data_IF_628975595879
#
_entry.id   IF_628975595879
#
_cell.length_a   1.000
_cell.length_b   1.000
_cell.length_c   1.000
_cell.angle_alpha   90.00
_cell.angle_beta   90.00
_cell.angle_gamma   90.00
#
_symmetry.space_group_name_H-M   'P 1'
#
loop_
_entity.id
_entity.type
_entity.pdbx_description
1 polymer ?
#
# COMPACT_ATOMS: atom_id res chain seq x y z
N UNK A 1 -30.25 -57.96 35.77
CA UNK A 1 -29.57 -56.55 35.28
C UNK A 1 -29.50 -55.52 36.81
N UNK A 2 -28.24 -55.46 36.59
CA UNK A 2 -27.60 -53.84 38.02
C UNK A 2 -27.44 -54.42 39.35
N UNK A 3 -26.20 -55.47 38.88
CA UNK A 3 -25.06 -55.15 40.46
C UNK A 3 -24.03 -53.61 40.49
N UNK A 4 -24.35 -53.29 41.62
CA UNK A 4 -23.92 -52.15 41.92
C UNK A 4 -22.50 -52.85 42.82
N UNK A 5 -21.45 -52.07 42.45
CA UNK A 5 -20.23 -52.03 43.61
C UNK A 5 -19.41 -51.59 42.79
N UNK A 6 -18.26 -50.31 43.37
CA UNK A 6 -17.18 -49.66 43.54
C UNK A 6 -16.77 -49.86 41.94
N UNK A 7 -15.97 -47.79 42.10
CA UNK A 7 -14.67 -47.89 42.85
C UNK A 7 -14.59 -46.34 42.96
N UNK A 8 -14.10 -45.77 43.86
CA UNK A 8 -13.51 -43.93 43.65
C UNK A 8 -12.05 -44.00 43.32
N UNK A 9 -11.58 -43.23 42.32
CA UNK A 9 -10.34 -42.85 42.44
C UNK A 9 -10.14 -41.67 41.24
N UNK A 10 -9.87 -40.41 41.84
CA UNK A 10 -8.99 -39.39 41.53
C UNK A 10 -9.61 -38.49 40.31
N UNK A 11 -9.30 -36.89 41.15
CA UNK A 11 -9.53 -35.91 40.37
C UNK A 11 -7.58 -35.02 40.59
N UNK A 12 -7.62 -34.08 39.72
CA UNK A 12 -8.18 -33.08 38.70
C UNK A 12 -7.49 -33.51 37.96
N UNK A 13 -8.00 -33.11 36.47
CA UNK A 13 -8.16 -31.50 35.84
C UNK A 13 -8.66 -31.02 34.46
N UNK A 14 -9.13 -29.90 34.58
CA UNK A 14 -8.56 -29.10 33.01
C UNK A 14 -9.94 -28.32 32.78
N UNK A 15 -9.93 -27.29 32.78
CA UNK A 15 -10.44 -26.30 31.34
C UNK A 15 -11.94 -26.38 31.60
N UNK A 16 -12.35 -25.07 32.76
CA UNK A 16 -14.12 -24.58 31.94
C UNK A 16 -13.53 -24.09 30.96
N UNK A 17 -14.24 -23.99 29.95
CA UNK A 17 -13.90 -23.80 28.09
C UNK A 17 -14.55 -22.23 28.78
N UNK A 18 -14.33 -21.08 28.01
CA UNK A 18 -14.45 -19.60 27.91
C UNK A 18 -16.21 -19.53 26.51
N UNK A 19 -16.88 -19.26 27.44
CA UNK A 19 -17.99 -18.09 26.73
C UNK A 19 -17.23 -17.87 24.74
N UNK A 20 -18.50 -18.72 24.06
CA UNK A 20 -17.82 -18.10 22.57
C UNK A 20 -17.68 -16.95 22.23
N UNK A 21 -16.26 -17.02 21.41
CA UNK A 21 -16.51 -15.68 20.77
C UNK A 21 -17.17 -14.97 19.59
N UNK A 22 -18.16 -14.69 19.00
CA UNK A 22 -18.73 -14.39 18.03
C UNK A 22 -18.04 -14.24 17.28
N UNK A 23 -17.86 -14.41 15.72
CA UNK A 23 -16.94 -14.60 14.81
C UNK A 23 -17.22 -12.87 14.17
N UNK A 24 -16.15 -11.92 14.40
CA UNK A 24 -16.11 -11.01 13.79
C UNK A 24 -16.11 -10.82 13.00
N UNK A 25 -17.10 -10.57 12.09
CA UNK A 25 -17.24 -10.13 10.51
C UNK A 25 -16.88 -9.15 10.13
N UNK A 26 -15.61 -9.75 9.28
CA UNK A 26 -14.47 -8.36 8.39
C UNK A 26 -15.15 -7.77 7.51
N UNK A 27 -15.36 -6.28 7.60
CA UNK A 27 -15.95 -5.23 7.01
C UNK A 27 -15.25 -5.64 5.49
N UNK A 28 -15.76 -4.82 4.76
CA UNK A 28 -15.50 -5.24 3.07
C UNK A 28 -13.94 -4.56 2.92
N UNK A 29 -13.90 -3.28 3.27
CA UNK A 29 -12.67 -2.34 3.80
C UNK A 29 -11.56 -3.21 4.23
N UNK A 30 -11.69 -4.00 5.45
CA UNK A 30 -10.98 -5.30 6.26
C UNK A 30 -10.58 -6.42 5.39
N UNK A 31 -11.04 -6.52 4.82
CA UNK A 31 -11.31 -7.75 3.48
C UNK A 31 -10.62 -7.26 2.71
N UNK A 32 -10.32 -5.98 1.74
CA UNK A 32 -9.65 -5.15 0.95
C UNK A 32 -8.33 -5.19 1.59
N UNK A 33 -7.98 -4.63 3.15
CA UNK A 33 -6.54 -4.63 3.54
C UNK A 33 -5.92 -5.56 3.37
N UNK A 34 -6.65 -6.77 4.33
CA UNK A 34 -6.34 -8.29 4.12
C UNK A 34 -5.86 -9.23 2.66
N UNK A 35 -6.46 -8.67 1.74
CA UNK A 35 -6.18 -8.95 0.44
C UNK A 35 -5.10 -8.20 -0.35
N UNK A 36 -4.58 -7.08 0.00
CA UNK A 36 -3.92 -6.35 -0.32
C UNK A 36 -2.27 -6.62 0.17
N UNK A 37 -2.42 -7.40 1.54
CA UNK A 37 -1.18 -7.58 1.92
C UNK A 37 -0.72 -5.68 2.67
N UNK A 38 -1.55 -5.19 2.86
CA UNK A 38 -1.23 -3.64 3.59
C UNK A 38 -0.56 -4.09 4.93
N UNK A 39 1.08 -3.91 4.66
CA UNK A 39 1.39 -4.11 5.73
C UNK A 39 1.50 -2.33 6.48
N UNK A 40 0.47 -2.33 7.64
CA UNK A 40 -0.09 -1.18 8.10
C UNK A 40 1.31 -0.54 9.12
N UNK A 41 1.57 0.26 9.06
CA UNK A 41 2.43 1.77 9.46
C UNK A 41 2.40 1.90 10.62
N UNK A 42 3.04 2.18 11.51
CA UNK A 42 3.35 2.73 12.83
C UNK A 42 4.23 4.17 12.90
N UNK A 43 3.11 5.42 12.99
CA UNK A 43 3.71 7.02 13.77
C UNK A 43 3.54 6.76 14.96
N UNK A 44 5.24 7.23 15.63
CA UNK A 44 4.64 7.63 16.96
C UNK A 44 5.13 9.12 17.12
N UNK A 45 4.15 9.64 17.99
CA UNK A 45 4.24 11.17 18.05
C UNK A 45 4.34 11.70 19.28
N UNK A 46 5.25 12.43 20.17
CA UNK A 46 5.78 12.77 21.30
C UNK A 46 5.72 14.77 21.32
N UNK A 47 4.83 14.46 22.37
CA UNK A 47 4.28 15.53 22.68
C UNK A 47 5.06 16.09 24.02
N UNK A 48 5.55 16.99 24.03
CA UNK A 48 6.40 17.40 25.08
C UNK A 48 6.09 18.85 25.93
N UNK A 49 5.31 18.30 26.87
CA UNK A 49 5.39 20.03 27.49
C UNK A 49 6.44 20.44 28.83
N UNK A 50 7.53 20.63 28.65
CA UNK A 50 9.06 20.64 30.04
C UNK A 50 8.58 21.68 31.33
N UNK A 51 7.43 22.26 31.14
CA UNK A 51 6.75 23.10 32.36
C UNK A 51 5.71 22.28 32.96
N UNK A 52 5.48 21.47 32.53
CA UNK A 52 4.36 20.55 33.03
C UNK A 52 5.16 20.03 34.71
N UNK A 53 4.45 20.70 35.96
CA UNK A 53 4.73 19.77 37.35
C UNK A 53 3.65 19.05 37.20
N UNK A 54 3.87 17.69 37.48
CA UNK A 54 3.22 16.54 37.16
C UNK A 54 1.89 16.12 36.26
N UNK A 55 2.99 15.99 34.83
CA UNK A 55 1.83 15.81 33.43
C UNK A 55 1.26 14.39 33.84
N UNK A 56 2.38 13.59 34.91
CA UNK A 56 1.68 12.31 34.59
C UNK A 56 0.29 11.89 35.62
N UNK A 57 0.07 13.21 36.70
CA UNK A 57 -0.78 13.20 37.53
C UNK A 57 -1.95 13.98 36.71
N UNK A 58 -1.71 14.69 35.95
CA UNK A 58 -2.53 15.06 35.00
C UNK A 58 -3.18 13.94 34.13
N UNK A 59 -2.56 13.49 33.26
CA UNK A 59 -2.34 12.62 32.43
C UNK A 59 -3.85 11.74 32.74
N UNK A 60 -3.45 10.86 34.05
CA UNK A 60 -4.35 10.30 34.61
C UNK A 60 -5.88 10.67 34.81
N UNK A 61 -5.74 12.34 35.24
CA UNK A 61 -7.21 13.16 35.54
C UNK A 61 -7.76 13.10 34.06
N UNK A 62 -7.06 13.97 33.36
CA UNK A 62 -7.50 14.20 32.11
C UNK A 62 -7.23 13.03 30.41
N UNK A 63 -7.09 12.04 30.87
CA UNK A 63 -6.53 11.47 29.56
C UNK A 63 -8.12 10.93 28.74
N UNK A 64 -9.33 10.70 29.18
CA UNK A 64 -10.52 10.68 28.49
C UNK A 64 -10.54 12.16 27.22
N UNK A 65 -10.38 13.21 27.82
CA UNK A 65 -10.88 14.32 27.31
C UNK A 65 -9.53 14.46 26.13
N UNK A 66 -8.18 14.32 26.53
CA UNK A 66 -7.05 14.54 25.89
C UNK A 66 -7.21 13.31 24.56
N UNK A 67 -7.17 12.45 25.09
CA UNK A 67 -7.81 11.22 24.23
C UNK A 67 -8.86 11.49 23.19
N UNK A 68 -9.67 11.97 23.36
CA UNK A 68 -10.91 12.67 22.69
C UNK A 68 -10.38 14.09 21.38
N UNK A 69 -9.67 14.80 22.20
CA UNK A 69 -9.63 16.01 21.43
C UNK A 69 -8.39 15.63 20.41
N UNK A 70 -7.19 14.57 20.95
CA UNK A 70 -6.42 14.00 20.08
C UNK A 70 -7.56 13.29 18.65
N UNK A 71 -7.90 11.87 19.00
CA UNK A 71 -8.61 11.66 17.99
C UNK A 71 -9.71 12.23 17.38
N UNK A 72 -10.19 13.56 17.71
CA UNK A 72 -11.08 14.31 16.32
C UNK A 72 -10.30 15.08 16.12
N UNK A 73 -9.11 15.97 16.72
CA UNK A 73 -8.43 16.15 15.51
C UNK A 73 -7.65 16.00 13.76
N UNK A 74 -7.31 14.36 14.82
CA UNK A 74 -6.39 13.38 13.62
C UNK A 74 -8.07 13.00 12.55
N UNK A 75 -8.83 12.57 12.95
CA UNK A 75 -9.49 12.68 12.37
C UNK A 75 -10.48 13.78 11.18
N UNK A 76 -10.32 15.08 11.70
CA UNK A 76 -11.22 16.52 10.78
C UNK A 76 -9.65 16.38 9.78
N UNK A 77 -8.10 16.07 10.24
CA UNK A 77 -7.38 17.05 9.47
C UNK A 77 -6.89 16.04 8.48
N UNK A 78 -6.82 14.32 9.14
CA UNK A 78 -6.39 13.43 8.31
C UNK A 78 -7.43 12.44 6.92
N UNK A 79 -8.61 12.27 7.87
CA UNK A 79 -9.59 11.12 6.88
C UNK A 79 -10.85 11.57 7.43
N UNK A 80 -11.97 11.60 6.38
CA UNK A 80 -13.38 11.96 6.55
C UNK A 80 -14.00 10.31 6.90
N UNK A 81 -13.24 9.53 7.26
CA UNK A 81 -13.88 8.69 7.37
C UNK A 81 -13.85 7.74 8.70
N UNK A 82 -13.24 8.66 9.81
CA UNK A 82 -12.08 8.51 11.10
C UNK A 82 -11.82 7.06 11.46
N UNK A 83 -11.36 6.43 10.17
CA UNK A 83 -11.44 4.92 10.29
C UNK A 83 -9.37 4.81 10.72
N UNK A 84 -8.61 5.38 9.94
CA UNK A 84 -7.65 5.75 10.00
C UNK A 84 -7.04 7.05 9.62
N UNK A 85 -5.99 7.76 10.72
CA UNK A 85 -5.09 6.71 11.32
C UNK A 85 -5.91 6.13 12.63
N UNK A 86 -5.32 4.98 13.23
CA UNK A 86 -6.24 4.44 14.42
C UNK A 86 -5.21 4.67 15.40
N UNK A 87 -5.58 5.66 16.16
CA UNK A 87 -4.98 5.50 17.69
C UNK A 87 -4.74 3.89 18.27
N UNK A 88 -3.53 3.40 18.63
CA UNK A 88 -3.81 2.22 19.21
C UNK A 88 -3.24 2.81 20.58
N UNK A 89 -2.36 3.42 21.25
CA UNK A 89 -2.06 3.82 22.12
C UNK A 89 -1.82 5.50 22.29
N UNK A 90 -2.06 6.00 24.05
CA UNK A 90 -1.65 7.13 23.99
C UNK A 90 -0.87 6.81 25.13
N UNK A 91 0.01 7.12 26.14
CA UNK A 91 0.98 7.19 27.38
C UNK A 91 1.40 8.64 27.88
N UNK A 92 2.13 8.61 29.06
CA UNK A 92 2.62 9.09 29.53
C UNK A 92 4.19 8.76 29.96
N UNK A 93 5.23 9.56 29.85
CA UNK A 93 6.59 9.50 30.10
C UNK A 93 7.08 10.51 30.55
N UNK A 94 7.35 10.66 31.59
CA UNK A 94 7.73 12.21 32.64
C UNK A 94 7.08 13.17 31.69
N UNK A 95 8.14 14.52 31.05
CA UNK A 95 7.40 15.42 30.82
C UNK A 95 7.04 15.25 28.88
N UNK A 96 6.90 14.02 28.48
CA UNK A 96 6.11 13.36 27.55
C UNK A 96 4.79 13.16 27.25
N UNK A 97 3.81 12.73 26.55
CA UNK A 97 3.13 12.32 25.79
C UNK A 97 3.08 11.96 24.46
N UNK A 98 2.90 10.09 24.95
CA UNK A 98 3.78 9.59 23.29
C UNK A 98 1.74 8.84 23.38
N UNK A 99 1.67 9.40 22.02
CA UNK A 99 0.97 8.92 20.89
C UNK A 99 1.26 7.77 19.98
N UNK A 100 0.78 6.54 19.71
CA UNK A 100 0.96 5.57 18.59
C UNK A 100 -0.68 5.82 17.65
N UNK A 101 0.34 6.03 16.35
CA UNK A 101 -1.14 6.19 15.56
C UNK A 101 -0.44 4.78 14.33
N UNK A 102 -1.53 3.80 13.80
CA UNK A 102 -1.23 3.35 12.98
C UNK A 102 -2.25 3.49 11.87
N UNK A 103 -1.52 3.22 10.77
CA UNK A 103 -2.22 4.09 9.27
C UNK A 103 -2.04 2.89 8.36
N UNK A 104 -3.21 2.65 7.57
CA UNK A 104 -3.56 1.52 7.17
C UNK A 104 -3.54 2.09 5.70
N UNK A 105 -3.64 3.46 5.31
CA UNK A 105 -3.91 4.08 3.44
C UNK A 105 -2.83 4.84 3.69
N UNK A 106 -1.63 4.71 2.68
CA UNK A 106 -0.98 5.59 2.22
C UNK A 106 -1.40 7.28 2.10
N UNK A 107 -2.28 7.21 1.14
CA UNK A 107 -2.71 8.72 1.00
C UNK A 107 -3.01 9.64 2.62
N UNK A 108 -3.04 8.76 3.68
CA UNK A 108 -3.50 9.20 4.71
C UNK A 108 -2.34 9.25 5.89
N UNK A 109 -1.00 8.48 5.15
CA UNK A 109 0.10 9.06 5.65
C UNK A 109 0.95 10.17 5.14
N UNK A 110 0.97 10.00 3.70
CA UNK A 110 0.73 11.33 2.33
C UNK A 110 0.06 12.97 3.25
N UNK A 111 -0.50 12.69 3.97
CA UNK A 111 -1.52 13.55 3.86
C UNK A 111 -1.06 14.06 5.30
N UNK A 112 -0.46 13.16 6.26
CA UNK A 112 -0.13 13.55 8.05
C UNK A 112 0.96 14.48 7.26
N UNK A 113 1.99 13.82 6.79
CA UNK A 113 3.29 14.47 6.23
C UNK A 113 3.38 16.01 5.42
N UNK A 114 2.39 16.57 4.97
CA UNK A 114 1.71 17.33 4.06
C UNK A 114 1.10 18.18 5.16
N UNK A 115 0.40 17.64 6.02
CA UNK A 115 -0.34 18.94 6.79
C UNK A 115 0.19 18.76 8.50
N UNK A 116 1.54 18.36 8.93
CA UNK A 116 1.85 17.97 10.00
C UNK A 116 2.04 19.48 10.79
N UNK A 117 2.61 20.47 10.31
CA UNK A 117 2.22 21.60 10.86
C UNK A 117 1.04 22.45 11.26
N UNK A 118 -0.06 22.05 10.64
CA UNK A 118 -1.28 22.43 10.94
C UNK A 118 -2.00 21.35 12.17
N UNK A 119 -1.45 20.06 12.25
CA UNK A 119 -1.77 19.29 12.55
C UNK A 119 -1.32 19.52 14.37
N UNK A 120 0.04 19.76 14.08
CA UNK A 120 0.82 19.91 15.23
C UNK A 120 0.40 21.54 15.99
N UNK A 121 -0.11 22.32 15.13
CA UNK A 121 -0.55 23.68 15.91
C UNK A 121 -1.90 23.30 16.60
N UNK A 122 -2.67 22.46 16.29
CA UNK A 122 -4.15 22.27 16.93
C UNK A 122 -3.83 21.16 17.78
N UNK A 123 -3.24 20.20 17.75
CA UNK A 123 -3.00 19.38 19.04
C UNK A 123 -2.01 20.18 20.31
N UNK A 124 -1.21 21.26 19.70
CA UNK A 124 -0.70 22.30 20.96
C UNK A 124 -2.14 23.41 21.30
N UNK A 125 -3.12 23.70 20.85
CA UNK A 125 -4.02 24.64 21.05
C UNK A 125 -4.91 23.83 22.21
N UNK A 126 -5.50 22.60 21.74
CA UNK A 126 -6.08 21.48 22.01
C UNK A 126 -5.57 21.36 23.88
N UNK A 127 -4.15 20.92 23.89
CA UNK A 127 -3.68 21.09 24.89
C UNK A 127 -3.66 22.25 26.33
N UNK A 128 -3.75 23.36 25.32
CA UNK A 128 -3.52 24.79 26.31
C UNK A 128 -5.10 24.78 27.00
N UNK A 129 -5.87 24.52 26.12
CA UNK A 129 -7.21 24.37 26.54
C UNK A 129 -7.69 23.55 27.81
N UNK A 130 -7.12 22.71 28.10
CA UNK A 130 -7.38 21.48 28.69
C UNK A 130 -6.60 22.19 30.44
N UNK A 131 -5.78 22.39 30.05
CA UNK A 131 -4.43 22.40 31.39
C UNK A 131 -3.51 23.95 31.39
N UNK A 132 -3.05 24.76 32.29
CA UNK A 132 -2.69 25.65 32.20
C UNK A 132 -1.48 25.62 31.87
N UNK A 133 -0.49 24.83 30.93
CA UNK A 133 0.97 24.88 30.37
C UNK A 133 1.87 26.36 29.88
N UNK A 134 2.68 26.45 30.36
CA UNK A 134 3.64 26.93 29.64
C UNK A 134 3.98 26.95 28.82
N UNK A 135 4.25 27.59 27.86
CA UNK A 135 5.16 27.79 27.04
C UNK A 135 6.61 27.43 26.40
N UNK A 136 7.45 26.08 26.03
CA UNK A 136 7.00 25.82 24.80
C UNK A 136 6.53 24.51 24.84
N UNK A 137 5.26 24.09 24.09
CA UNK A 137 4.76 22.65 23.80
C UNK A 137 5.01 22.03 22.71
N UNK A 138 5.71 21.02 22.64
CA UNK A 138 6.48 20.94 20.98
C UNK A 138 6.16 19.36 20.63
N UNK A 139 5.62 19.48 19.38
CA UNK A 139 5.21 17.88 19.09
C UNK A 139 6.01 17.52 17.95
N UNK A 140 6.43 16.37 17.80
CA UNK A 140 7.40 15.95 17.01
C UNK A 140 6.77 14.74 16.69
N UNK A 141 7.30 13.85 15.54
CA UNK A 141 6.92 12.31 15.01
C UNK A 141 8.65 12.02 15.30
N UNK A 142 8.41 10.81 16.56
CA UNK A 142 9.71 10.17 17.04
C UNK A 142 10.34 9.45 16.06
N UNK A 143 9.84 8.26 14.96
CA UNK A 143 9.92 7.93 13.63
C UNK A 143 10.04 8.62 12.61
N UNK A 144 10.40 10.26 12.98
CA UNK A 144 10.54 10.70 11.16
C UNK A 144 10.95 10.53 10.23
N UNK A 145 12.29 9.51 10.37
CA UNK A 145 13.31 9.30 9.56
C UNK A 145 12.67 7.98 8.83
N UNK A 146 12.00 6.81 9.54
CA UNK A 146 11.12 5.95 8.87
C UNK A 146 10.04 6.40 8.46
N UNK A 147 9.01 7.15 8.69
CA UNK A 147 7.90 7.50 8.21
C UNK A 147 8.26 8.13 6.72
N UNK A 148 9.51 8.97 6.53
CA UNK A 148 10.03 9.62 5.39
C UNK A 148 10.42 9.07 4.18
N UNK A 149 10.90 7.75 4.72
CA UNK A 149 11.57 6.29 3.64
C UNK A 149 9.90 6.07 3.27
N UNK A 150 9.10 5.69 4.21
CA UNK A 150 7.91 4.93 3.83
C UNK A 150 6.84 6.03 2.92
N UNK A 151 7.30 7.22 3.08
CA UNK A 151 6.63 8.06 2.00
C UNK A 151 7.21 8.28 0.86
N UNK A 152 8.90 8.03 1.05
CA UNK A 152 9.02 8.30 -0.29
C UNK A 152 8.84 7.26 -1.09
N UNK A 153 8.61 5.86 -0.29
CA UNK A 153 8.49 4.44 -0.98
C UNK A 153 6.97 4.24 -1.80
N UNK A 154 6.18 4.72 -1.40
CA UNK A 154 4.84 5.57 -1.97
C UNK A 154 4.97 5.95 -2.72
N UNK A 155 5.80 7.45 -2.77
CA UNK A 155 5.78 8.16 -3.92
C UNK A 155 6.18 7.66 -5.10
N UNK A 156 7.46 6.59 -5.12
CA UNK A 156 8.36 6.22 -5.99
C UNK A 156 7.55 4.71 -6.82
N UNK A 157 6.25 4.18 -5.89
CA UNK A 157 5.38 3.40 -6.45
C UNK A 157 4.53 4.07 -7.13
N UNK A 158 3.92 5.37 -6.81
CA UNK A 158 2.34 6.52 -7.00
C UNK A 158 3.35 6.76 -8.45
N UNK A 159 4.42 7.12 -8.82
CA UNK A 159 5.63 7.30 -10.11
C UNK A 159 5.31 6.29 -10.74
N UNK A 160 6.08 4.75 -10.31
CA UNK A 160 5.70 4.24 -11.25
C UNK A 160 4.15 3.46 -11.53
N UNK A 161 3.23 3.86 -11.16
CA UNK A 161 2.40 3.76 -11.78
C UNK A 161 1.69 4.95 -12.99
N UNK A 162 1.85 6.35 -12.22
CA UNK A 162 1.84 7.11 -12.85
C UNK A 162 2.63 7.75 -14.15
N UNK A 163 3.82 6.36 -14.52
CA UNK A 163 4.41 6.76 -15.72
C UNK A 163 3.88 5.68 -16.48
N UNK A 164 2.03 5.53 -16.10
CA UNK A 164 1.53 4.41 -17.05
C UNK A 164 0.62 5.47 -17.54
N UNK A 165 0.49 6.48 -17.16
CA UNK A 165 -0.56 7.77 -17.66
C UNK A 165 -0.36 8.62 -18.51
N UNK A 166 0.93 7.96 -19.65
CA UNK A 166 0.79 8.91 -21.27
C UNK A 166 1.13 7.53 -21.85
N UNK A 167 -0.23 6.80 -22.32
CA UNK A 167 -0.11 5.87 -22.85
C UNK A 167 -0.33 4.03 -22.43
N UNK A 168 0.10 3.47 -23.24
CA UNK A 168 0.12 2.08 -22.83
C UNK A 168 1.00 1.48 -22.02
N UNK A 169 1.21 0.45 -21.22
CA UNK A 169 1.90 0.19 -20.65
C UNK A 169 3.08 -0.67 -21.51
N UNK A 170 4.51 -0.51 -21.45
CA UNK A 170 5.53 -1.50 -22.10
C UNK A 170 5.31 -2.40 -22.85
N UNK A 171 4.33 -3.44 -21.85
CA UNK A 171 4.36 -4.58 -21.61
C UNK A 171 3.05 -4.45 -23.26
N UNK A 172 1.97 -3.66 -23.20
CA UNK A 172 1.11 -3.41 -24.22
C UNK A 172 1.53 -3.26 -25.68
N UNK A 173 2.85 -2.39 -25.62
CA UNK A 173 3.43 -1.55 -26.59
C UNK A 173 4.16 -2.82 -27.37
N UNK A 174 4.79 -3.18 -26.62
CA UNK A 174 5.69 -4.66 -27.18
C UNK A 174 4.62 -5.25 -27.67
N UNK A 175 3.72 -6.22 -27.04
CA UNK A 175 2.37 -7.08 -27.79
C UNK A 175 1.85 -6.28 -29.24
N UNK A 176 1.95 -5.27 -28.84
CA UNK A 176 0.98 -4.46 -30.32
C UNK A 176 1.95 -4.54 -31.46
N UNK A 177 3.65 -4.41 -31.16
CA UNK A 177 4.63 -4.39 -31.86
C UNK A 177 4.77 -5.43 -32.46
N UNK A 178 4.81 -6.46 -31.90
CA UNK A 178 4.67 -7.74 -32.26
C UNK A 178 3.47 -8.39 -33.20
N UNK A 179 2.43 -8.11 -33.11
CA UNK A 179 1.23 -8.71 -33.58
C UNK A 179 0.92 -6.84 -34.60
N UNK A 180 1.67 -6.34 -34.61
CA UNK A 180 1.51 -5.09 -35.64
C UNK A 180 1.16 -5.12 -37.27
N UNK A 181 2.23 -6.03 -37.50
CA UNK A 181 1.89 -6.60 -39.46
C UNK A 181 0.85 -7.19 -39.75
N UNK A 182 0.43 -8.18 -38.53
CA UNK A 182 -0.89 -9.60 -38.48
C UNK A 182 -1.37 -7.89 -38.59
N UNK A 183 -1.99 -7.52 -37.80
CA UNK A 183 -3.53 -6.42 -37.69
C UNK A 183 -3.49 -5.24 -38.42
N UNK A 184 -2.19 -4.85 -39.01
CA UNK A 184 -1.97 -4.10 -39.82
C UNK A 184 -2.57 -4.55 -41.54
N UNK A 185 -2.26 -5.72 -41.83
CA UNK A 185 -2.67 -6.71 -42.83
C UNK A 185 -4.27 -6.89 -42.88
N UNK A 186 -4.63 -7.09 -42.10
CA UNK A 186 -5.80 -7.98 -41.70
C UNK A 186 -7.10 -7.32 -41.26
N UNK A 187 -7.11 -5.89 -40.26
CA UNK A 187 -7.73 -5.13 -39.73
C UNK A 187 -8.59 -4.91 -40.34
N UNK A 188 -10.03 -4.84 -40.39
CA UNK A 188 -11.32 -4.43 -40.93
C UNK A 188 -11.47 -2.59 -40.36
N UNK A 189 -10.74 -1.48 -40.70
CA UNK A 189 -11.21 -0.63 -39.72
C UNK A 189 -12.07 0.15 -39.67
N UNK A 190 -13.25 0.07 -40.69
CA UNK A 190 -14.53 1.22 -40.38
C UNK A 190 -15.38 0.46 -39.88
N UNK A 191 -14.99 -1.19 -39.70
CA UNK A 191 -15.81 -2.32 -38.53
C UNK A 191 -15.71 -1.57 -37.01
N UNK A 192 -14.67 -1.85 -36.94
CA UNK A 192 -13.52 -1.32 -35.74
C UNK A 192 -13.82 -0.24 -35.21
N UNK A 193 -13.52 0.89 -36.00
CA UNK A 193 -13.36 2.33 -35.61
C UNK A 193 -14.78 2.42 -35.08
N UNK A 194 -15.78 1.97 -35.83
CA UNK A 194 -17.40 2.23 -35.04
C UNK A 194 -17.43 2.29 -33.73
N UNK A 195 -16.94 0.41 -33.70
CA UNK A 195 -17.20 0.45 -32.14
C UNK A 195 -16.28 0.75 -31.06
N UNK A 196 -14.81 1.54 -31.71
CA UNK A 196 -14.32 1.91 -30.54
C UNK A 196 -14.84 2.98 -29.88
N UNK A 197 -15.56 4.36 -31.08
CA UNK A 197 -16.04 5.24 -30.86
C UNK A 197 -17.43 5.53 -29.83
N UNK A 198 -17.75 4.31 -30.31
CA UNK A 198 -18.68 3.98 -29.30
C UNK A 198 -18.78 3.35 -27.89
N UNK A 199 -17.76 2.72 -27.27
CA UNK A 199 -16.88 2.55 -26.49
C UNK A 199 -16.39 3.96 -25.86
N UNK A 200 -16.34 4.67 -26.64
CA UNK A 200 -15.53 6.35 -26.27
C UNK A 200 -13.85 6.20 -25.77
N UNK A 201 -13.54 5.10 -26.44
CA UNK A 201 -12.22 4.83 -26.68
C UNK A 201 -11.47 5.87 -27.01
N UNK A 202 -11.85 6.05 -28.56
CA UNK A 202 -11.73 6.84 -29.48
C UNK A 202 -12.68 8.28 -29.77
N UNK A 203 -12.04 9.23 -29.86
CA UNK A 203 -12.67 10.54 -29.83
C UNK A 203 -12.79 11.01 -31.44
N UNK A 204 -14.05 12.26 -31.78
CA UNK A 204 -14.02 12.40 -33.49
C UNK A 204 -12.38 13.04 -34.08
N UNK A 205 -11.57 13.44 -33.10
CA UNK A 205 -10.48 13.89 -33.44
C UNK A 205 -9.39 12.81 -34.14
N UNK A 206 -9.25 11.54 -33.41
CA UNK A 206 -9.01 10.23 -33.60
C UNK A 206 -9.44 9.81 -34.91
N UNK A 207 -10.66 9.44 -34.86
CA UNK A 207 -11.79 9.59 -36.05
C UNK A 207 -11.21 10.24 -37.83
N UNK A 208 -10.80 11.31 -37.46
CA UNK A 208 -10.84 12.57 -38.48
C UNK A 208 -9.14 12.04 -38.73
N UNK A 209 -8.34 11.83 -37.42
CA UNK A 209 -7.14 11.17 -38.25
C UNK A 209 -6.87 10.09 -39.00
N UNK A 210 -7.44 9.06 -38.81
CA UNK A 210 -7.43 7.80 -38.73
C UNK A 210 -7.99 7.99 -40.71
N UNK A 211 -9.24 8.59 -40.88
CA UNK A 211 -9.82 8.44 -42.35
C UNK A 211 -8.97 9.25 -42.98
N UNK A 212 -8.26 9.86 -42.57
CA UNK A 212 -7.67 10.89 -43.51
C UNK A 212 -6.56 10.19 -43.90
N UNK A 213 -6.19 9.09 -44.32
CA UNK A 213 -5.18 7.82 -44.30
C UNK A 213 -5.85 7.43 -45.61
N UNK A 214 -5.31 6.76 -46.84
CA UNK A 214 -5.60 7.19 -48.02
C UNK A 214 -6.17 5.53 -47.98
N UNK A 215 -5.38 4.73 -47.92
CA UNK A 215 -5.30 3.33 -47.77
C UNK A 215 -5.60 2.72 -46.57
N UNK A 216 -6.19 1.08 -46.63
CA UNK A 216 -6.62 0.42 -45.26
C UNK A 216 -5.36 0.04 -44.21
N UNK A 217 -4.63 -0.60 -44.93
CA UNK A 217 -3.37 -0.11 -43.97
C UNK A 217 -2.49 0.43 -43.25
N UNK A 218 -2.46 1.90 -44.06
CA UNK A 218 -2.52 3.13 -43.70
C UNK A 218 -3.26 3.76 -42.08
N UNK A 219 -4.31 3.25 -42.48
CA UNK A 219 -5.66 3.53 -41.18
C UNK A 219 -5.15 2.30 -39.92
N UNK A 220 -5.22 1.19 -40.48
CA UNK A 220 -4.86 0.32 -39.41
C UNK A 220 -3.71 0.37 -38.49
N UNK A 221 -2.68 0.80 -39.38
CA UNK A 221 -1.64 1.18 -38.92
C UNK A 221 -1.82 2.74 -37.61
N UNK A 222 -2.39 3.91 -38.45
CA UNK A 222 -2.46 4.77 -37.41
C UNK A 222 -3.43 4.72 -35.98
N UNK A 223 -4.74 4.23 -36.76
CA UNK A 223 -5.63 3.18 -35.70
C UNK A 223 -4.44 2.98 -34.48
N UNK A 224 -3.26 1.76 -34.64
CA UNK A 224 -2.52 1.16 -33.77
C UNK A 224 -1.80 2.45 -32.76
N UNK A 225 -1.36 3.17 -33.76
CA UNK A 225 -0.40 4.21 -32.92
C UNK A 225 -1.30 5.20 -31.94
N UNK A 226 -2.29 5.36 -32.39
CA UNK A 226 -3.22 6.33 -31.83
C UNK A 226 -3.88 5.42 -30.65
N UNK A 227 -4.16 4.15 -30.56
CA UNK A 227 -4.43 3.15 -29.71
C UNK A 227 -3.11 3.34 -28.23
N UNK A 228 -2.20 2.95 -29.10
CA UNK A 228 -0.65 3.05 -27.76
C UNK A 228 -0.48 4.02 -27.29
N UNK A 229 -1.07 5.29 -27.42
CA UNK A 229 -1.35 7.06 -26.77
C UNK A 229 -2.64 7.04 -26.03
N UNK A 230 -3.35 5.72 -25.89
CA UNK A 230 -4.49 6.13 -24.57
C UNK A 230 -4.23 5.00 -23.71
N UNK A 231 -4.64 5.27 -22.42
CA UNK A 231 -4.73 4.78 -21.21
C UNK A 231 -4.85 3.12 -21.35
N UNK A 232 -3.83 2.54 -20.24
CA UNK A 232 -3.52 1.23 -20.58
C UNK A 232 -4.83 0.10 -20.75
N UNK A 233 -6.13 0.63 -19.94
CA UNK A 233 -7.02 -0.17 -19.91
C UNK A 233 -7.79 -0.31 -21.12
N UNK A 234 -7.52 0.97 -22.30
CA UNK A 234 -8.33 0.95 -23.28
C UNK A 234 -7.54 -0.54 -24.47
N UNK A 235 -6.36 -0.80 -24.07
CA UNK A 235 -5.75 -2.52 -24.62
C UNK A 235 -6.97 -3.39 -24.46
N UNK A 236 -7.76 -3.76 -22.94
CA UNK A 236 -8.33 -4.85 -22.87
C UNK A 236 -9.81 -4.57 -23.66
N UNK A 237 -9.85 -3.26 -23.94
CA UNK A 237 -11.39 -2.80 -24.30
C UNK A 237 -10.88 -3.20 -26.25
N UNK A 238 -9.92 -2.58 -26.61
CA UNK A 238 -9.78 -3.10 -27.78
C UNK A 238 -9.95 -4.37 -28.16
N UNK A 239 -8.99 -5.54 -27.23
CA UNK A 239 -9.66 -7.02 -27.48
C UNK A 239 -10.61 -7.31 -27.55
N UNK A 240 -10.71 -7.14 -26.62
CA UNK A 240 -13.06 -7.58 -26.23
C UNK A 240 -13.58 -7.24 -27.88
N UNK A 241 -13.21 -5.75 -28.05
CA UNK A 241 -13.82 -5.42 -29.20
C UNK A 241 -14.04 -6.37 -30.58
N UNK A 242 -12.38 -6.97 -30.58
CA UNK A 242 -11.72 -7.70 -31.26
C UNK A 242 -12.38 -9.12 -31.26
N UNK A 243 -12.59 -9.58 -30.39
CA UNK A 243 -13.34 -10.57 -29.86
C UNK A 243 -14.72 -10.68 -29.98
N UNK A 244 -15.72 -9.72 -29.83
CA UNK A 244 -16.74 -9.55 -30.14
C UNK A 244 -17.12 -9.28 -31.40
N UNK A 245 -16.04 -9.44 -31.97
CA UNK A 245 -16.36 -9.09 -33.28
C UNK A 245 -16.45 -9.84 -34.54
N UNK A 246 -16.01 -9.99 -35.69
CA UNK A 246 -15.59 -10.71 -36.65
C UNK A 246 -14.18 -10.98 -36.81
N UNK A 247 -13.35 -10.15 -36.06
CA UNK A 247 -12.08 -10.30 -36.22
C UNK A 247 -11.29 -11.50 -35.21
N UNK A 248 -11.95 -12.17 -34.26
CA UNK A 248 -11.65 -13.09 -33.37
C UNK A 248 -10.36 -13.51 -33.65
N UNK A 249 -9.68 -13.79 -34.53
CA UNK A 249 -8.43 -14.19 -35.34
C UNK A 249 -7.01 -13.67 -34.71
N UNK A 250 -7.44 -11.84 -34.76
CA UNK A 250 -6.53 -11.03 -33.91
C UNK A 250 -6.45 -10.95 -32.92
N UNK A 251 -7.73 -11.04 -32.00
CA UNK A 251 -7.33 -10.93 -30.22
C UNK A 251 -6.97 -12.24 -29.87
N UNK A 252 -6.93 -13.18 -30.97
CA UNK A 252 -5.90 -14.69 -30.13
C UNK A 252 -4.34 -14.36 -30.41
N UNK A 253 -4.08 -13.49 -31.34
CA UNK A 253 -2.62 -13.24 -31.42
C UNK A 253 -2.12 -12.34 -30.64
N UNK A 254 -3.01 -11.33 -30.35
CA UNK A 254 -2.62 -10.19 -29.21
C UNK A 254 -2.68 -10.63 -27.71
N UNK A 255 -3.61 -12.16 -27.08
CA UNK A 255 -3.74 -12.82 -25.98
C UNK A 255 -2.91 -14.01 -25.80
N UNK A 256 -1.92 -14.43 -27.20
CA UNK A 256 -0.78 -15.17 -26.88
C UNK A 256 0.11 -14.42 -26.54
N UNK A 257 0.65 -13.59 -27.40
CA UNK A 257 1.42 -12.54 -27.10
C UNK A 257 1.61 -11.73 -25.67
N UNK A 258 0.56 -11.55 -24.80
CA UNK A 258 0.04 -11.36 -23.18
C UNK A 258 1.03 -12.23 -22.54
N UNK A 259 0.42 -13.70 -22.58
CA UNK A 259 0.72 -14.62 -22.18
C UNK A 259 2.27 -14.81 -22.46
N UNK A 260 2.94 -14.36 -23.50
CA UNK A 260 4.09 -14.72 -23.53
C UNK A 260 4.96 -13.36 -22.48
N UNK A 261 4.42 -12.64 -23.04
CA UNK A 261 5.33 -11.09 -21.89
C UNK A 261 4.87 -11.45 -20.27
N UNK A 262 3.77 -11.72 -20.12
CA UNK A 262 3.65 -12.09 -18.64
C UNK A 262 4.66 -12.63 -17.90
N UNK A 263 4.83 -14.23 -18.54
CA UNK A 263 5.80 -15.16 -18.38
C UNK A 263 7.03 -14.60 -18.83
N UNK A 264 7.26 -13.59 -19.20
CA UNK A 264 8.93 -12.92 -19.34
C UNK A 264 9.10 -12.34 -17.74
N UNK A 265 7.76 -11.12 -17.79
CA UNK A 265 8.02 -10.73 -16.65
C UNK A 265 8.30 -11.19 -15.37
N UNK A 266 7.14 -12.32 -15.24
CA UNK A 266 7.16 -13.23 -13.76
C UNK A 266 8.77 -14.00 -13.76
N UNK A 267 9.34 -14.66 -15.01
CA UNK A 267 10.76 -14.48 -14.96
C UNK A 267 11.57 -14.04 -14.39
N UNK A 268 11.72 -12.65 -14.87
CA UNK A 268 12.48 -11.59 -14.48
C UNK A 268 12.57 -11.40 -12.90
N UNK A 269 10.76 -11.39 -12.44
CA UNK A 269 10.58 -10.98 -11.16
C UNK A 269 11.34 -12.27 -10.14
N UNK A 270 11.06 -13.44 -10.56
CA UNK A 270 11.35 -14.59 -9.78
C UNK A 270 13.00 -14.62 -9.87
N UNK A 271 13.79 -14.39 -10.94
CA UNK A 271 15.53 -14.20 -11.17
C UNK A 271 15.73 -12.82 -9.89
N UNK A 272 15.37 -11.75 -10.15
CA UNK A 272 15.38 -10.92 -8.99
C UNK A 272 14.94 -11.31 -7.29
N UNK A 273 13.98 -12.10 -7.15
CA UNK A 273 14.23 -12.33 -5.56
C UNK A 273 14.47 -13.44 -5.53
N UNK A 274 15.24 -13.89 -6.01
CA UNK A 274 16.39 -14.75 -5.93
C UNK A 274 17.53 -14.43 -5.46
N UNK A 275 18.10 -13.51 -6.52
CA UNK A 275 19.43 -12.99 -6.33
C UNK A 275 19.22 -11.94 -5.11
N UNK A 276 18.40 -10.88 -4.51
CA UNK A 276 17.72 -10.63 -3.52
C UNK A 276 17.94 -11.36 -1.78
N UNK A 277 17.30 -12.64 -2.49
CA UNK A 277 17.61 -13.88 -1.28
C UNK A 277 19.20 -14.15 -1.03
N UNK A 278 19.88 -14.41 -1.88
CA UNK A 278 20.87 -14.73 -1.57
C UNK A 278 21.97 -13.99 -1.11
N UNK A 279 21.68 -12.00 -1.54
CA UNK A 279 22.45 -11.02 -1.13
C UNK A 279 21.70 -10.90 0.45
N UNK A 280 20.72 -11.29 0.85
CA UNK A 280 20.14 -11.82 1.70
C UNK A 280 21.11 -11.92 3.36
N UNK A 281 21.30 -13.41 2.45
CA UNK A 281 21.95 -14.76 3.18
C UNK A 281 23.35 -14.46 3.36
N UNK A 282 24.07 -13.85 2.60
CA UNK A 282 25.88 -13.19 2.61
C UNK A 282 26.05 -12.39 3.84
N UNK A 283 24.68 -11.11 3.89
CA UNK A 283 24.34 -10.52 5.14
C UNK A 283 24.64 -11.40 6.21
N UNK A 284 23.61 -12.09 6.34
CA UNK A 284 23.50 -12.91 7.90
C UNK A 284 24.78 -13.34 8.14
N UNK A 285 25.40 -14.26 7.20
CA UNK A 285 26.74 -15.36 7.07
C UNK A 285 28.14 -14.31 7.93
N UNK A 286 28.03 -12.86 6.62
CA UNK A 286 29.10 -11.88 7.10
C UNK A 286 28.62 -10.90 8.60
N UNK A 287 27.56 -11.18 9.06
CA UNK A 287 26.72 -10.41 10.35
C UNK A 287 27.42 -11.70 11.34
N UNK A 288 27.55 -12.71 11.19
CA UNK A 288 27.87 -13.91 11.86
C UNK A 288 29.22 -14.03 12.46
N UNK A 289 29.61 -14.17 11.31
CA UNK A 289 31.29 -13.73 11.57
C UNK A 289 32.10 -12.60 12.03
N UNK A 290 31.44 -11.18 11.69
CA UNK A 290 31.40 -10.65 12.70
C UNK A 290 31.47 -10.29 14.03
N UNK A 291 29.89 -11.09 14.69
CA UNK A 291 29.61 -11.62 15.78
C UNK A 291 30.68 -12.36 16.57
N UNK A 292 31.21 -13.04 16.25
CA UNK A 292 31.96 -14.01 16.48
C UNK A 292 33.84 -13.44 16.79
N UNK A 293 34.47 -12.52 15.82
CA UNK A 293 34.75 -11.92 15.61
C UNK A 293 35.33 -10.98 16.71
N UNK A 294 34.50 -10.80 16.80
CA UNK A 294 33.75 -9.43 18.16
C UNK A 294 33.22 -9.97 19.68
N UNK A 295 33.34 -10.74 19.30
CA UNK A 295 33.69 -11.71 20.92
C UNK A 295 34.68 -12.47 21.14
N UNK A 296 35.70 -13.20 19.94
CA UNK A 296 37.31 -13.07 19.78
C UNK A 296 37.89 -12.22 20.43
N UNK A 297 37.77 -10.94 20.38
CA UNK A 297 38.77 -9.62 20.51
C UNK A 297 38.10 -9.09 21.85
N UNK A 298 36.94 -9.37 22.46
CA UNK A 298 36.04 -9.09 24.01
C UNK A 298 37.20 -10.04 24.92
N UNK A 299 37.56 -11.71 24.39
CA UNK A 299 37.71 -12.13 25.84
C UNK A 299 39.15 -12.06 25.44
N UNK A 300 40.19 -11.40 24.49
CA UNK A 300 41.56 -10.81 24.46
C UNK A 300 41.89 -9.51 25.36
N UNK A 301 40.76 -8.58 25.54
CA UNK A 301 40.75 -7.66 26.50
C UNK A 301 40.50 -7.94 27.79
N UNK A 302 39.52 -8.71 28.15
CA UNK A 302 39.31 -9.33 29.25
C UNK A 302 40.49 -9.22 30.48
N UNK A 303 40.68 -8.48 31.42
CA UNK A 303 42.13 -8.50 32.11
C UNK A 303 42.03 -9.80 32.59
N UNK A 304 43.24 -10.41 33.09
CA UNK A 304 43.59 -11.65 34.03
C UNK A 304 43.36 -10.80 34.84
N UNK A 305 42.88 -10.99 35.72
CA UNK A 305 42.74 -11.01 37.62
C UNK A 305 43.03 -12.39 38.37
#
# INVERSE_FOLDING_TARGET
MDEQLTEAENVPESFSTPVGREPRVKTALQRNFSARRYIAFSVFLDISIPEAVSLEEFFLQHFQDLAYKIKKTLKEQISSNGIDPEVKQISCKGETLQVELLYHQDNNLLSLKQNFKEISTKIKENIKEIGPWGEPIDVRVRNSKQMDRKVEEIRLIERSYCKREQGMTDMHKEIINCQKEAIVKDLEVTKILKKLMTKRIFDEKDKKAIEKKTNDRLRSSKLLDILLDKVPDRFSDFVDILCDGTQKFLAIGLLKEESKEYQKEKDALWSFLNEMAEARKEIYERKYELELELKGAHEKIAPVH
#
